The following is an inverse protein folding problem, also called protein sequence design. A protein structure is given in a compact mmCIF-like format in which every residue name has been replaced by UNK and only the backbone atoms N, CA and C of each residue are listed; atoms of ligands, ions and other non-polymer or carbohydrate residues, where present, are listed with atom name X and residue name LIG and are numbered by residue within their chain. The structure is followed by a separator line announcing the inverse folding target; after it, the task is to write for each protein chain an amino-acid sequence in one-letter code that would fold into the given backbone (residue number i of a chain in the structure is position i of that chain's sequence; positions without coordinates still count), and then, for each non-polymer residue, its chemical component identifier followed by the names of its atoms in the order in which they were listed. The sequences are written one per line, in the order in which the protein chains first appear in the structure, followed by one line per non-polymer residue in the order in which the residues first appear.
data_IF_216299494498
#
_entry.id   IF_216299494498
#
_cell.length_a   1.000
_cell.length_b   1.000
_cell.length_c   1.000
_cell.angle_alpha   90.00
_cell.angle_beta   90.00
_cell.angle_gamma   90.00
#
_symmetry.space_group_name_H-M   'P 1'
#
loop_
_entity.id
_entity.type
_entity.pdbx_description
1 polymer ?
#
# COMPACT_ATOMS: atom_id res chain seq x y z
N UNK A 1 25.07 -11.38 1.27
CA UNK A 1 24.31 -10.04 1.61
C UNK A 1 23.41 -10.68 0.24
N UNK A 2 22.05 -10.11 0.63
CA UNK A 2 20.41 -10.43 0.27
C UNK A 2 20.49 -8.76 -0.64
N UNK A 3 19.80 -8.97 -2.01
CA UNK A 3 19.20 -7.88 -2.38
C UNK A 3 18.61 -6.35 -1.63
N UNK A 4 18.03 -6.90 -0.68
CA UNK A 4 17.67 -5.92 0.11
C UNK A 4 18.91 -5.38 0.47
N UNK A 5 19.95 -5.53 1.02
CA UNK A 5 20.81 -5.16 1.63
C UNK A 5 21.73 -4.12 0.58
N UNK A 6 22.15 -4.70 -0.39
CA UNK A 6 21.83 -3.98 -1.29
C UNK A 6 21.82 -2.65 -1.86
N UNK A 7 20.67 -2.78 -1.69
CA UNK A 7 19.69 -1.39 -1.94
C UNK A 7 19.97 -0.45 -0.59
N UNK A 8 19.55 -0.81 0.59
CA UNK A 8 19.61 0.08 1.62
C UNK A 8 21.41 0.17 1.51
N UNK A 9 22.41 -0.13 1.20
CA UNK A 9 23.68 0.10 0.78
C UNK A 9 23.88 1.47 0.17
N UNK A 10 22.86 1.25 -1.14
CA UNK A 10 22.81 2.27 -2.19
C UNK A 10 22.41 3.41 -1.79
N UNK A 11 21.23 3.33 -0.98
CA UNK A 11 20.64 4.47 -0.72
C UNK A 11 20.99 5.03 0.52
N UNK A 12 22.18 4.51 1.49
CA UNK A 12 22.97 5.16 2.41
C UNK A 12 23.94 5.53 1.95
N UNK A 13 24.32 5.49 0.20
CA UNK A 13 25.50 6.03 -0.25
C UNK A 13 25.13 7.32 -1.03
N UNK A 14 24.06 7.49 -1.16
CA UNK A 14 23.54 8.68 -1.99
C UNK A 14 22.98 9.57 -0.98
N UNK A 15 22.47 8.95 0.37
CA UNK A 15 22.06 9.82 1.35
C UNK A 15 23.65 10.64 1.85
N UNK A 16 24.46 10.08 1.98
CA UNK A 16 25.50 10.29 1.85
C UNK A 16 26.26 11.36 1.60
N UNK A 17 25.76 11.51 -0.05
CA UNK A 17 26.00 12.52 -1.02
C UNK A 17 25.17 13.37 -0.97
N UNK A 18 24.27 13.69 -0.42
CA UNK A 18 22.89 14.66 0.32
C UNK A 18 23.56 15.48 1.66
N UNK A 19 24.77 15.04 2.10
CA UNK A 19 24.96 15.32 3.76
C UNK A 19 24.47 14.47 4.45
N UNK A 20 24.26 13.60 4.33
CA UNK A 20 23.48 12.42 5.77
C UNK A 20 24.73 12.07 6.31
N UNK A 21 24.91 12.71 7.63
CA UNK A 21 25.88 12.31 8.47
C UNK A 21 25.98 10.90 8.98
N UNK A 22 25.43 9.72 8.05
CA UNK A 22 25.46 8.30 8.16
C UNK A 22 26.56 7.61 8.36
N UNK A 23 27.10 7.19 9.64
CA UNK A 23 28.49 6.36 9.79
C UNK A 23 28.33 5.02 8.98
N UNK A 24 27.19 4.28 8.97
CA UNK A 24 27.23 2.55 8.96
C UNK A 24 25.81 1.92 9.21
N UNK A 25 25.85 0.74 8.96
CA UNK A 25 24.71 -0.01 9.28
C UNK A 25 25.17 -1.07 9.75
N UNK A 26 24.17 -2.13 10.91
CA UNK A 26 24.21 -3.51 10.85
C UNK A 26 23.34 -4.00 11.19
N UNK A 27 23.17 -5.37 11.02
CA UNK A 27 21.82 -5.82 11.80
C UNK A 27 21.87 -6.21 13.26
N UNK A 28 21.09 -6.21 13.92
CA UNK A 28 21.01 -6.86 15.59
C UNK A 28 20.96 -7.98 15.57
N UNK A 29 20.86 -8.50 16.80
CA UNK A 29 20.38 -10.22 16.73
C UNK A 29 19.22 -10.08 17.03
N UNK A 30 18.25 -9.20 16.83
CA UNK A 30 16.90 -9.63 16.92
C UNK A 30 16.34 -9.03 15.42
N UNK A 31 17.27 -9.14 14.54
CA UNK A 31 16.61 -9.30 13.00
C UNK A 31 16.81 -7.67 12.79
N UNK A 32 16.44 -6.45 13.18
CA UNK A 32 16.24 -5.28 13.43
C UNK A 32 17.58 -4.67 12.57
N UNK A 33 17.22 -3.63 11.84
CA UNK A 33 18.35 -2.73 11.36
C UNK A 33 19.16 -1.50 12.26
N UNK A 34 20.15 -1.11 11.94
CA UNK A 34 20.32 -0.25 12.97
C UNK A 34 21.31 0.49 12.39
N UNK A 35 20.80 2.13 11.62
CA UNK A 35 21.87 3.07 11.20
C UNK A 35 22.31 3.47 12.10
N UNK A 36 23.52 4.13 11.88
CA UNK A 36 24.64 4.71 12.67
C UNK A 36 24.93 5.89 12.13
N UNK A 37 24.58 7.09 13.08
CA UNK A 37 24.88 8.56 12.70
C UNK A 37 25.83 9.47 13.72
N UNK A 38 26.31 10.24 13.02
CA UNK A 38 27.68 11.01 13.78
C UNK A 38 26.65 12.31 14.59
N UNK A 39 27.02 11.98 15.27
CA UNK A 39 26.88 13.23 16.85
C UNK A 39 25.15 12.33 17.39
N UNK A 40 24.57 11.56 17.05
CA UNK A 40 22.90 10.93 17.32
C UNK A 40 22.79 9.81 17.43
N UNK A 41 21.98 9.29 18.06
CA UNK A 41 21.59 8.19 18.34
C UNK A 41 21.22 7.05 17.15
N UNK A 42 21.76 6.03 16.96
CA UNK A 42 20.86 4.98 16.15
C UNK A 42 20.08 5.30 16.05
N UNK A 43 19.62 4.75 14.33
CA UNK A 43 17.86 4.88 14.58
C UNK A 43 17.77 3.29 14.13
N UNK A 44 16.71 2.93 14.03
CA UNK A 44 16.43 0.99 14.33
C UNK A 44 15.02 1.03 13.47
N UNK A 45 15.26 -0.05 12.33
CA UNK A 45 14.03 -0.43 11.68
C UNK A 45 14.24 -1.90 11.78
N UNK A 46 12.47 -1.99 11.44
CA UNK A 46 12.59 -3.48 11.23
C UNK A 46 13.10 -4.64 10.17
N UNK A 47 13.94 -3.80 9.14
CA UNK A 47 14.56 -4.40 8.01
C UNK A 47 15.33 -4.11 7.01
N UNK A 48 15.60 -4.80 6.18
CA UNK A 48 16.54 -3.51 5.15
C UNK A 48 15.79 -2.58 4.62
N UNK A 49 14.55 -3.03 4.16
CA UNK A 49 13.64 -2.68 3.11
C UNK A 49 13.33 -1.20 3.72
N UNK A 50 12.61 -1.87 5.46
CA UNK A 50 12.15 -0.66 5.52
C UNK A 50 13.04 0.34 6.37
N UNK A 51 14.41 0.27 6.55
CA UNK A 51 15.78 1.39 6.59
C UNK A 51 15.61 2.10 5.25
N UNK A 52 15.69 1.19 3.98
CA UNK A 52 16.03 2.32 3.39
C UNK A 52 14.69 3.02 2.21
N UNK A 53 13.69 2.75 2.41
CA UNK A 53 12.31 3.51 2.21
C UNK A 53 12.41 4.68 3.45
N UNK A 54 13.30 4.60 4.47
CA UNK A 54 13.00 5.71 5.70
C UNK A 54 14.29 6.80 5.38
N UNK A 55 14.87 5.84 4.75
CA UNK A 55 15.95 7.04 4.54
C UNK A 55 15.37 7.50 2.98
N UNK A 56 15.33 6.88 2.02
CA UNK A 56 14.67 7.35 0.66
C UNK A 56 13.88 8.90 0.89
N UNK A 57 13.21 8.97 2.02
CA UNK A 57 12.13 9.71 2.43
C UNK A 57 12.83 11.11 3.19
N UNK A 58 13.47 11.06 4.23
CA UNK A 58 14.31 11.26 4.71
C UNK A 58 15.11 12.64 4.26
N UNK A 59 16.12 11.91 3.28
CA UNK A 59 16.86 12.68 2.26
C UNK A 59 16.06 13.17 0.82
N UNK A 60 15.07 13.14 0.81
CA UNK A 60 14.04 13.51 -0.42
C UNK A 60 14.73 12.85 -1.90
N UNK A 61 15.15 11.24 -1.71
CA UNK A 61 15.99 10.53 -2.98
C UNK A 61 14.46 9.85 -3.39
N UNK A 62 13.71 10.02 -3.30
CA UNK A 62 12.33 9.51 -3.78
C UNK A 62 12.57 10.01 -5.67
N UNK A 63 12.72 10.92 -6.10
CA UNK A 63 12.93 10.99 -7.41
C UNK A 63 14.03 9.78 -8.16
N UNK A 64 15.01 8.99 -7.32
CA UNK A 64 16.39 8.42 -8.13
C UNK A 64 15.59 7.12 -7.96
N UNK A 65 14.98 6.98 -6.87
CA UNK A 65 14.52 5.22 -6.49
C UNK A 65 12.89 5.23 -6.91
N UNK A 66 12.75 5.91 -7.63
CA UNK A 66 10.89 6.36 -8.08
C UNK A 66 10.86 5.16 -8.46
N UNK A 67 11.41 4.03 -9.25
CA UNK A 67 11.67 2.66 -9.61
C UNK A 67 11.06 1.49 -8.70
N UNK A 68 11.60 1.97 -7.19
CA UNK A 68 10.68 1.09 -6.20
C UNK A 68 9.72 1.20 -5.83
N UNK A 69 9.00 2.13 -6.08
CA UNK A 69 7.47 2.59 -6.14
C UNK A 69 6.86 2.47 -7.29
N UNK A 70 7.66 2.94 -8.39
CA UNK A 70 6.94 2.40 -10.16
C UNK A 70 7.34 0.73 -10.06
N UNK A 71 6.86 -0.08 -9.32
CA UNK A 71 6.41 -1.80 -9.54
C UNK A 71 5.84 -1.38 -11.31
N UNK A 72 6.24 -2.26 -11.92
CA UNK A 72 5.30 -2.42 -12.89
C UNK A 72 3.67 -2.80 -12.74
N UNK A 73 3.31 -1.05 -13.16
CA UNK A 73 1.51 -0.61 -12.90
C UNK A 73 1.43 -2.01 -14.09
N UNK A 74 0.91 -3.41 -13.80
CA UNK A 74 0.06 -3.98 -14.91
C UNK A 74 -0.69 -3.39 -15.22
N UNK A 75 -0.39 -2.71 -16.86
CA UNK A 75 -1.03 -1.76 -17.53
C UNK A 75 -2.64 -1.83 -16.95
N UNK A 76 -3.28 -1.28 -16.39
CA UNK A 76 -4.70 -0.93 -16.50
C UNK A 76 -5.32 -1.32 -17.72
N UNK A 77 -4.89 -0.58 -18.90
CA UNK A 77 -5.00 -0.81 -20.22
C UNK A 77 -5.22 -2.75 -20.49
N UNK A 78 -4.38 -3.40 -20.21
CA UNK A 78 -4.37 -4.89 -20.23
C UNK A 78 -4.95 -5.74 -19.36
N UNK A 79 -5.85 -5.04 -18.78
CA UNK A 79 -6.85 -5.92 -17.72
C UNK A 79 -8.63 -5.57 -18.12
N UNK A 80 -8.70 -4.27 -19.19
CA UNK A 80 -9.79 -3.48 -19.77
C UNK A 80 -10.22 -4.12 -21.17
N UNK A 81 -9.25 -5.26 -21.53
CA UNK A 81 -9.54 -5.48 -22.95
C UNK A 81 -9.35 -6.92 -22.65
N UNK A 82 -9.22 -7.71 -21.38
CA UNK A 82 -9.53 -9.07 -21.23
C UNK A 82 -11.09 -9.41 -20.64
N UNK A 83 -12.05 -9.57 -21.47
CA UNK A 83 -13.56 -10.86 -21.05
C UNK A 83 -13.88 -11.25 -22.18
N UNK A 84 -14.58 -11.77 -22.63
CA UNK A 84 -14.71 -12.81 -21.87
C UNK A 84 -14.18 -14.49 -22.78
N UNK A 85 -13.22 -15.00 -21.86
CA UNK A 85 -13.40 -16.52 -22.16
C UNK A 85 -12.86 -17.44 -21.11
N UNK A 86 -12.96 -17.85 -19.95
CA UNK A 86 -13.09 -19.03 -19.47
C UNK A 86 -14.16 -19.13 -18.42
N UNK A 87 -15.04 -20.27 -18.53
CA UNK A 87 -16.56 -19.83 -17.07
C UNK A 87 -15.53 -21.15 -16.23
N UNK A 88 -14.35 -21.42 -15.93
CA UNK A 88 -13.89 -21.87 -14.68
C UNK A 88 -12.35 -21.42 -14.01
N UNK A 89 -12.23 -20.02 -14.33
CA UNK A 89 -11.34 -19.55 -13.28
C UNK A 89 -12.43 -18.66 -12.41
N UNK A 90 -11.93 -19.55 -11.00
CA UNK A 90 -12.21 -19.16 -9.76
C UNK A 90 -12.36 -17.70 -9.78
N UNK A 91 -13.46 -16.95 -9.65
CA UNK A 91 -13.56 -15.63 -9.35
C UNK A 91 -12.50 -15.19 -7.94
N UNK A 92 -11.26 -14.43 -8.25
CA UNK A 92 -10.22 -14.29 -7.82
C UNK A 92 -11.52 -13.22 -6.54
N UNK A 93 -10.82 -13.42 -5.13
CA UNK A 93 -11.99 -12.92 -3.76
C UNK A 93 -11.48 -11.33 -4.12
N UNK A 94 -10.51 -11.06 -5.04
CA UNK A 94 -10.03 -9.40 -4.93
C UNK A 94 -11.59 -9.14 -5.79
N UNK A 95 -11.73 -9.53 -7.12
CA UNK A 95 -13.05 -9.13 -7.91
C UNK A 95 -14.67 -8.63 -6.95
N UNK A 96 -14.62 -10.21 -6.28
CA UNK A 96 -15.36 -10.62 -6.22
C UNK A 96 -15.47 -8.97 -4.74
N UNK A 97 -14.66 -8.75 -3.85
CA UNK A 97 -14.18 -7.49 -2.86
C UNK A 97 -14.57 -6.34 -3.39
N UNK A 98 -13.47 -6.16 -4.88
CA UNK A 98 -14.18 -4.74 -5.24
C UNK A 98 -15.44 -4.72 -5.69
N UNK A 99 -16.07 -5.70 -6.74
CA UNK A 99 -17.63 -5.56 -6.90
C UNK A 99 -18.45 -5.05 -5.91
N UNK A 100 -18.10 -5.67 -4.76
CA UNK A 100 -19.13 -5.84 -3.22
C UNK A 100 -18.79 -3.96 -2.77
N UNK A 101 -17.77 -3.69 -3.38
CA UNK A 101 -17.40 -2.27 -2.77
C UNK A 101 -17.53 -1.25 -3.66
N UNK A 102 -17.63 -1.41 -5.32
CA UNK A 102 -18.42 -0.48 -5.57
C UNK A 102 -19.48 -0.20 -5.77
N UNK A 103 -20.41 -1.41 -5.53
CA UNK A 103 -21.86 -1.46 -5.48
C UNK A 103 -22.18 -0.32 -3.83
N UNK A 104 -21.13 -0.35 -2.98
CA UNK A 104 -21.35 0.35 -2.16
C UNK A 104 -21.20 1.30 -2.05
N UNK A 105 -19.84 2.00 -2.90
CA UNK A 105 -18.99 3.08 -2.96
C UNK A 105 -19.97 4.02 -4.31
N UNK A 106 -20.75 4.76 -4.03
CA UNK A 106 -21.11 6.05 -5.41
C UNK A 106 -20.19 7.12 -5.41
N UNK A 107 -19.91 7.27 -6.92
CA UNK A 107 -18.50 8.43 -6.59
C UNK A 107 -19.36 9.89 -7.56
N UNK A 108 -20.45 10.07 -6.93
CA UNK A 108 -21.36 10.96 -7.96
C UNK A 108 -21.40 12.36 -6.87
N UNK A 109 -20.91 12.58 -5.59
CA UNK A 109 -20.72 13.19 -4.60
C UNK A 109 -18.81 13.23 -3.85
N UNK A 110 -19.28 14.55 -3.26
CA UNK A 110 -17.51 14.81 -2.20
C UNK A 110 -17.64 13.95 -1.06
N UNK A 111 -18.70 12.90 -0.44
CA UNK A 111 -18.65 12.68 0.85
C UNK A 111 -18.42 11.39 0.72
N UNK A 112 -17.70 10.72 2.00
CA UNK A 112 -17.78 9.67 2.35
C UNK A 112 -18.52 8.79 3.70
N UNK A 113 -19.63 8.99 3.21
CA UNK A 113 -20.48 9.13 4.55
C UNK A 113 -20.46 7.85 5.63
N UNK A 114 -20.83 7.76 7.06
CA UNK A 114 -20.80 6.42 7.76
C UNK A 114 -21.29 5.70 7.10
N UNK A 115 -22.72 5.65 6.71
CA UNK A 115 -23.36 4.47 6.14
C UNK A 115 -22.02 4.01 4.76
N UNK A 116 -21.19 4.53 4.03
CA UNK A 116 -20.77 3.84 3.33
C UNK A 116 -19.46 3.44 3.33
N UNK A 117 -19.01 3.80 4.62
CA UNK A 117 -18.06 3.36 5.50
C UNK A 117 -18.00 1.51 5.78
N UNK A 118 -19.42 1.95 6.80
CA UNK A 118 -19.64 0.76 7.37
C UNK A 118 -20.05 -0.53 6.74
N UNK A 119 -20.34 0.02 5.30
CA UNK A 119 -20.89 -1.37 3.73
C UNK A 119 -19.60 -1.27 3.14
N UNK A 120 -18.85 -0.69 3.20
CA UNK A 120 -17.55 -0.75 2.42
C UNK A 120 -16.67 -1.93 3.80
N UNK A 121 -16.97 -1.87 5.42
CA UNK A 121 -16.20 -2.81 5.79
C UNK A 121 -17.60 -4.17 5.60
N UNK A 122 -18.46 -4.03 5.79
CA UNK A 122 -19.52 -5.26 5.41
C UNK A 122 -18.94 -6.16 4.02
N UNK A 123 -19.06 -5.67 3.16
CA UNK A 123 -18.66 -5.80 2.10
C UNK A 123 -17.68 -6.72 2.04
N UNK A 124 -16.26 -6.03 2.49
CA UNK A 124 -14.63 -6.51 2.65
C UNK A 124 -14.77 -8.08 3.45
N UNK A 125 -15.58 -8.06 4.57
CA UNK A 125 -15.34 -8.58 5.61
C UNK A 125 -16.74 -10.07 4.53
N UNK A 126 -17.11 -9.81 4.09
CA UNK A 126 -17.60 -10.57 3.55
C UNK A 126 -17.32 -11.47 2.05
N UNK A 127 -16.64 -10.58 1.57
CA UNK A 127 -15.79 -11.36 0.26
C UNK A 127 -14.29 -12.32 1.06
N UNK A 128 -14.14 -12.26 1.82
CA UNK A 128 -13.47 -13.02 2.89
C UNK A 128 -13.73 -13.94 3.29
N UNK A 129 -14.72 -13.57 3.68
CA UNK A 129 -15.85 -14.71 5.18
C UNK A 129 -15.65 -16.13 4.70
N UNK A 130 -15.43 -16.48 2.68
CA UNK A 130 -15.17 -17.88 2.34
C UNK A 130 -14.26 -18.38 2.39
N UNK A 131 -13.10 -17.84 2.30
CA UNK A 131 -11.57 -17.89 2.68
C UNK A 131 -10.82 -18.35 3.89
N UNK A 132 -11.58 -18.09 5.23
CA UNK A 132 -11.31 -18.02 6.36
C UNK A 132 -10.12 -16.10 6.50
N UNK A 133 -10.62 -15.10 6.90
CA UNK A 133 -10.49 -13.92 7.51
C UNK A 133 -9.02 -13.90 7.82
N UNK A 134 -8.20 -14.69 6.94
CA UNK A 134 -6.50 -14.52 7.44
C UNK A 134 -6.34 -13.29 7.30
N UNK A 135 -5.54 -12.24 8.21
CA UNK A 135 -5.35 -11.65 8.60
C UNK A 135 -4.13 -10.93 7.41
N UNK A 136 -3.51 -11.82 6.71
CA UNK A 136 -2.25 -11.90 5.15
C UNK A 136 -3.82 -11.54 3.88
N UNK A 137 -4.83 -12.08 4.08
CA UNK A 137 -5.69 -12.02 3.02
C UNK A 137 -6.56 -10.62 3.27
N UNK A 138 -6.53 -10.15 4.55
CA UNK A 138 -7.02 -8.76 4.82
C UNK A 138 -5.76 -7.61 4.49
N UNK A 139 -4.78 -8.06 4.08
CA UNK A 139 -3.77 -7.19 4.14
C UNK A 139 -4.00 -6.60 2.87
N UNK A 140 -3.79 -8.19 1.98
CA UNK A 140 -3.60 -8.21 0.44
C UNK A 140 -4.83 -7.24 -0.26
N UNK A 141 -5.81 -7.55 0.16
CA UNK A 141 -7.51 -7.30 -0.40
C UNK A 141 -7.44 -5.32 -0.09
N UNK A 142 -7.01 -4.73 1.55
CA UNK A 142 -6.62 -3.62 1.33
C UNK A 142 -4.98 -2.73 0.55
N UNK A 143 -4.73 -3.37 0.54
CA UNK A 143 -3.56 -3.07 -0.48
C UNK A 143 -4.28 -2.73 -2.20
N UNK A 144 -4.93 -4.21 -2.13
CA UNK A 144 -5.25 -3.72 -4.02
C UNK A 144 -6.87 -2.62 -3.96
N UNK A 145 -7.12 -2.68 -2.84
CA UNK A 145 -8.14 -1.37 -2.46
C UNK A 145 -7.61 -0.12 -2.96
N UNK A 146 -6.63 0.09 -2.21
CA UNK A 146 -5.50 1.47 -2.46
C UNK A 146 -5.16 1.43 -3.31
N UNK A 147 -4.35 0.51 -4.22
CA UNK A 147 -4.05 0.54 -5.67
C UNK A 147 -5.28 0.78 -6.62
N UNK A 148 -6.23 0.24 -6.29
CA UNK A 148 -7.25 0.86 -7.50
C UNK A 148 -7.96 2.21 -7.29
N UNK A 149 -8.26 2.55 -6.20
CA UNK A 149 -8.83 4.04 -5.88
C UNK A 149 -7.80 5.28 -5.84
N UNK A 150 -6.56 4.51 -5.66
CA UNK A 150 -5.24 5.36 -6.24
C UNK A 150 -5.18 5.94 -7.37
N UNK A 151 -5.55 4.53 -8.33
CA UNK A 151 -5.41 4.47 -9.96
C UNK A 151 -6.75 5.31 -10.57
N UNK A 152 -7.87 5.28 -10.42
CA UNK A 152 -8.76 6.47 -10.42
C UNK A 152 -8.36 7.66 -9.70
N UNK A 153 -7.94 7.95 -9.14
CA UNK A 153 -7.47 9.17 -7.71
C UNK A 153 -6.49 9.94 -9.28
N UNK A 154 -5.47 9.04 -9.65
CA UNK A 154 -4.56 9.65 -11.07
C UNK A 154 -5.48 10.34 -12.09
N UNK A 155 -6.66 9.75 -12.51
CA UNK A 155 -6.96 9.88 -13.93
C UNK A 155 -8.25 10.96 -14.00
N UNK A 156 -8.71 10.72 -12.46
CA UNK A 156 -10.06 11.63 -12.42
C UNK A 156 -10.19 13.25 -12.18
N UNK A 157 -10.68 13.94 -13.00
CA UNK A 157 -10.43 15.33 -12.92
C UNK A 157 -11.21 16.04 -12.11
N UNK A 158 -12.47 15.57 -12.23
CA UNK A 158 -13.79 16.35 -11.62
C UNK A 158 -13.45 16.80 -10.16
N UNK A 159 -13.43 17.51 -9.23
CA UNK A 159 -13.26 18.04 -7.91
C UNK A 159 -13.88 17.64 -6.92
N UNK A 160 -15.20 16.87 -7.11
CA UNK A 160 -15.86 16.77 -5.87
C UNK A 160 -15.49 14.83 -5.79
N UNK A 161 -15.54 13.98 -7.02
CA UNK A 161 -15.21 12.38 -6.94
C UNK A 161 -13.84 12.16 -6.61
N UNK A 162 -12.74 13.18 -7.05
CA UNK A 162 -11.31 13.66 -6.49
C UNK A 162 -10.76 13.45 -5.22
N UNK A 163 -12.09 13.87 -4.30
CA UNK A 163 -12.02 14.73 -3.36
C UNK A 163 -12.55 13.52 -2.51
N UNK A 164 -13.52 12.68 -2.64
CA UNK A 164 -14.45 11.41 -2.23
C UNK A 164 -13.70 10.31 -2.21
N UNK A 165 -12.54 10.33 -3.78
CA UNK A 165 -11.32 9.38 -4.24
C UNK A 165 -10.37 9.82 -2.85
N UNK A 166 -9.98 10.84 -2.51
CA UNK A 166 -8.89 10.54 -1.57
C UNK A 166 -9.44 10.33 0.15
N UNK A 167 -10.69 10.65 0.29
CA UNK A 167 -10.85 9.99 1.60
C UNK A 167 -11.39 8.14 1.38
N UNK A 168 -11.57 8.06 -0.11
CA UNK A 168 -11.52 6.34 0.17
C UNK A 168 -9.94 5.88 0.21
N UNK A 169 -9.42 6.63 -0.62
CA UNK A 169 -7.76 5.73 -0.40
C UNK A 169 -7.42 6.13 1.16
N UNK A 170 -7.78 7.29 1.81
CA UNK A 170 -7.63 7.70 3.69
C UNK A 170 -8.06 6.35 4.22
N UNK A 171 -9.18 5.95 3.98
CA UNK A 171 -9.83 5.55 4.92
C UNK A 171 -9.40 3.56 4.63
N UNK A 172 -9.45 3.40 3.17
CA UNK A 172 -8.35 2.12 3.06
C UNK A 172 -6.70 1.95 3.74
N UNK A 173 -6.74 3.23 3.78
CA UNK A 173 -5.09 3.60 4.35
C UNK A 173 -5.22 2.98 5.96
N UNK A 174 -5.89 3.47 6.67
CA UNK A 174 -6.37 3.52 8.10
C UNK A 174 -6.72 2.55 8.50
N UNK A 175 -7.40 1.42 7.41
CA UNK A 175 -8.32 0.13 8.26
C UNK A 175 -7.25 -0.29 8.86
N UNK A 176 -7.61 -1.27 9.96
CA UNK A 176 -7.50 -2.41 10.96
C UNK A 176 -7.82 -3.70 10.75
N UNK A 177 -7.43 -4.91 10.63
CA UNK A 177 -7.94 -6.05 10.54
C UNK A 177 -8.55 -6.24 11.59
N UNK A 178 -8.09 -5.38 12.88
CA UNK A 178 -8.81 -5.77 13.91
C UNK A 178 -10.52 -4.93 13.72
N UNK A 179 -10.30 -3.97 13.19
CA UNK A 179 -11.73 -3.12 12.73
C UNK A 179 -13.11 -3.66 12.18
N UNK A 180 -12.60 -4.83 11.76
CA UNK A 180 -12.88 -5.63 10.83
C UNK A 180 -13.73 -7.04 11.89
N UNK A 181 -13.05 -7.70 12.77
CA UNK A 181 -13.28 -8.12 13.85
C UNK A 181 -14.24 -7.91 14.83
N UNK A 182 -14.40 -6.41 15.47
CA UNK A 182 -15.31 -6.16 16.19
C UNK A 182 -16.13 -6.14 15.71
N UNK A 183 -16.83 -6.03 14.36
CA UNK A 183 -18.48 -5.91 13.74
C UNK A 183 -19.30 -6.92 13.99
N UNK A 184 -18.18 -7.91 14.90
CA UNK A 184 -19.08 -9.28 15.51
C UNK A 184 -18.46 -10.21 17.04
#
# INVERSE_FOLDING_TARGET
MTPKERLLEAVITDAKTKGAPIIGWRRTPGGKVSVEFKNTLPQYFLGPAAAADSLIHQYNLVARYRYLYNAPKRSLRQRANTQPADPQKRESPFDKALHECSEVIRLDNAEFTPTEKNRTYQAMHKALADDSLSQSGFFALRHEMIDHYTGLLLVETEPPTREKLRKLVRFFEKMHFYDISDLY
#
